data_IF_144922464061
#
_entry.id   IF_144922464061
#
_cell.length_a   1.000
_cell.length_b   1.000
_cell.length_c   1.000
_cell.angle_alpha   90.00
_cell.angle_beta   90.00
_cell.angle_gamma   90.00
#
_symmetry.space_group_name_H-M   'P 1'
#
loop_
_entity.id
_entity.type
_entity.pdbx_description
1 polymer ?
#
# COMPACT_ATOMS: atom_id res chain seq x y z
N UNK A 1 -8.33 5.28 7.69
CA UNK A 1 -7.84 6.51 6.88
C UNK A 1 -8.17 7.69 7.86
N UNK A 2 -9.57 7.77 7.62
CA UNK A 2 -10.23 9.26 8.30
C UNK A 2 -10.34 9.66 9.52
N UNK A 3 -10.14 8.35 10.61
CA UNK A 3 -10.06 8.49 11.68
C UNK A 3 -8.43 8.92 12.45
N UNK A 4 -7.87 8.70 11.33
CA UNK A 4 -6.06 9.74 11.66
C UNK A 4 -5.50 8.42 12.39
N UNK A 5 -6.29 6.87 12.13
CA UNK A 5 -4.97 5.89 13.07
C UNK A 5 -4.19 5.49 12.54
N UNK A 6 -2.87 5.08 13.47
CA UNK A 6 -2.24 4.02 12.65
C UNK A 6 -2.13 2.42 12.18
N UNK A 7 -1.61 2.20 11.40
CA UNK A 7 -1.97 0.63 11.38
C UNK A 7 -0.33 -0.22 11.23
N UNK A 8 0.21 -0.70 12.27
CA UNK A 8 1.46 -1.51 11.86
C UNK A 8 1.23 -3.32 11.69
N UNK A 9 1.61 -3.89 10.72
CA UNK A 9 1.60 -5.02 10.49
C UNK A 9 2.75 -5.51 10.04
N UNK A 10 3.15 -6.13 10.69
CA UNK A 10 4.49 -7.44 11.24
C UNK A 10 3.88 -8.75 10.43
N UNK A 11 4.39 -8.34 8.95
CA UNK A 11 5.00 -9.53 8.34
C UNK A 11 6.07 -9.85 8.06
N UNK A 12 6.85 -10.56 8.93
CA UNK A 12 7.75 -11.28 9.18
C UNK A 12 7.77 -12.32 8.86
N UNK A 13 8.79 -13.21 7.71
CA UNK A 13 8.84 -14.37 6.95
C UNK A 13 8.32 -15.47 8.45
N UNK A 14 9.63 -14.95 9.16
CA UNK A 14 9.60 -16.00 10.50
C UNK A 14 8.31 -16.23 11.78
N UNK A 15 7.64 -15.50 11.36
CA UNK A 15 6.73 -15.90 12.10
C UNK A 15 5.05 -16.29 11.49
N UNK A 16 5.05 -15.77 10.20
CA UNK A 16 3.72 -15.73 9.24
C UNK A 16 3.67 -16.89 8.02
N UNK A 17 5.05 -17.37 7.78
CA UNK A 17 5.78 -17.90 6.39
C UNK A 17 5.82 -17.40 5.35
N UNK A 18 6.39 -17.40 4.54
CA UNK A 18 6.92 -16.58 3.29
C UNK A 18 5.76 -16.54 2.33
N UNK A 19 4.91 -17.28 2.32
CA UNK A 19 3.79 -16.98 1.03
C UNK A 19 2.57 -16.33 2.22
N UNK A 20 2.17 -16.54 3.26
CA UNK A 20 1.43 -16.52 3.67
C UNK A 20 1.28 -14.49 4.01
N UNK A 21 2.75 -14.41 3.94
CA UNK A 21 2.93 -12.55 4.64
C UNK A 21 2.80 -11.84 3.34
N UNK A 22 3.26 -12.81 2.44
CA UNK A 22 2.97 -12.15 0.65
C UNK A 22 1.52 -11.64 0.77
N UNK A 23 0.62 -12.66 0.70
CA UNK A 23 -0.82 -13.06 0.10
C UNK A 23 -1.48 -11.87 1.52
N UNK A 24 -1.24 -11.88 2.94
CA UNK A 24 -1.18 -11.01 3.47
C UNK A 24 -1.24 -9.50 3.66
N UNK A 25 0.11 -9.34 2.88
CA UNK A 25 0.34 -7.95 2.63
C UNK A 25 -0.47 -7.21 1.89
N UNK A 26 -0.49 -8.27 0.39
CA UNK A 26 -1.64 -7.86 -0.83
C UNK A 26 -2.57 -7.43 -0.63
N UNK A 27 -3.33 -8.32 0.28
CA UNK A 27 -4.93 -8.00 0.69
C UNK A 27 -5.16 -6.79 1.66
N UNK A 28 -3.93 -6.60 2.14
CA UNK A 28 -3.66 -4.91 3.12
C UNK A 28 -3.63 -4.45 2.38
N UNK A 29 -2.97 -4.20 1.29
CA UNK A 29 -2.48 -3.01 0.66
C UNK A 29 -4.08 -2.82 -0.50
N UNK A 30 -4.67 -3.82 -1.09
CA UNK A 30 -6.03 -3.89 -1.60
C UNK A 30 -6.85 -3.29 -0.63
N UNK A 31 -6.95 -3.27 0.26
CA UNK A 31 -7.85 -2.68 1.71
C UNK A 31 -8.03 -1.54 1.74
N UNK A 32 -6.29 -0.74 1.50
CA UNK A 32 -5.96 0.43 1.55
C UNK A 32 -6.18 1.14 0.35
N UNK A 33 -5.98 0.66 -0.74
CA UNK A 33 -6.51 1.06 -2.35
C UNK A 33 -8.18 1.17 -2.34
N UNK A 34 -9.06 0.29 -1.57
CA UNK A 34 -10.55 0.50 -1.76
C UNK A 34 -10.60 1.79 -0.47
N UNK A 35 -10.14 1.29 0.39
CA UNK A 35 -10.24 3.06 1.76
C UNK A 35 -9.80 3.77 0.61
N UNK A 36 -8.86 4.30 0.02
CA UNK A 36 -8.72 5.41 -0.65
C UNK A 36 -9.50 5.93 -2.01
N UNK A 37 -9.87 5.00 -2.67
CA UNK A 37 -10.57 5.03 -3.82
C UNK A 37 -12.20 5.95 -2.74
N UNK A 38 -12.89 5.11 -1.94
CA UNK A 38 -14.26 5.64 -0.82
C UNK A 38 -13.46 7.34 -0.69
N UNK A 39 -12.82 7.96 -1.03
CA UNK A 39 -12.79 9.19 -0.39
C UNK A 39 -12.64 10.16 -1.59
N UNK A 40 -13.39 9.61 -2.50
CA UNK A 40 -13.57 10.07 -4.13
C UNK A 40 -14.83 11.00 -3.90
N UNK A 41 -15.63 10.56 -2.62
CA UNK A 41 -16.90 10.88 -2.07
C UNK A 41 -16.48 12.31 -0.94
N UNK A 42 -15.53 12.60 -0.41
CA UNK A 42 -15.41 13.77 -0.07
C UNK A 42 -14.87 14.63 -0.39
N UNK A 43 -14.97 15.96 0.24
CA UNK A 43 -14.60 17.38 -0.46
C UNK A 43 -12.72 17.57 -0.28
N UNK A 44 -12.12 17.94 -1.34
CA UNK A 44 -10.54 17.63 -1.73
C UNK A 44 -10.12 18.43 -0.68
N UNK A 45 -10.47 19.60 0.07
CA UNK A 45 -10.22 19.84 1.61
C UNK A 45 -10.23 19.19 2.68
N UNK A 46 -11.51 18.34 2.73
CA UNK A 46 -11.57 17.35 4.07
C UNK A 46 -10.57 15.77 3.90
N UNK A 47 -10.11 15.82 2.64
CA UNK A 47 -8.86 14.51 2.66
C UNK A 47 -7.87 14.99 3.91
N UNK A 48 -7.89 13.75 4.44
CA UNK A 48 -6.58 14.30 5.10
C UNK A 48 -5.64 13.21 4.89
N UNK A 49 -3.77 13.49 4.32
CA UNK A 49 -2.94 12.94 4.25
C UNK A 49 -2.88 11.72 4.99
N UNK A 50 -2.72 10.68 3.73
CA UNK A 50 -2.44 9.23 5.06
C UNK A 50 -1.27 8.70 4.02
N UNK A 51 -0.44 8.02 4.65
CA UNK A 51 1.07 7.75 3.77
C UNK A 51 0.70 6.22 4.36
N UNK A 52 1.35 5.30 3.33
CA UNK A 52 1.67 3.92 3.26
C UNK A 52 3.04 3.39 2.89
N UNK A 53 3.78 2.56 3.84
CA UNK A 53 5.09 2.24 4.16
C UNK A 53 5.10 1.20 3.66
N UNK A 54 5.81 0.71 2.61
CA UNK A 54 5.76 -0.98 2.30
C UNK A 54 7.41 -0.84 2.01
N UNK A 55 7.77 -1.84 3.35
CA UNK A 55 8.86 -2.07 2.88
C UNK A 55 9.40 -3.49 2.14
N UNK A 56 10.41 -3.89 1.26
CA UNK A 56 10.65 -5.06 0.47
C UNK A 56 9.07 -5.31 -0.72
N UNK A 57 9.09 -3.79 -1.16
CA UNK A 57 7.89 -3.41 -2.04
C UNK A 57 7.59 -5.03 -2.92
N UNK A 58 8.57 -5.51 -3.50
CA UNK A 58 8.72 -6.42 -4.68
C UNK A 58 8.36 -7.82 -4.52
N UNK A 59 7.80 -7.87 -3.22
CA UNK A 59 7.22 -9.22 -2.62
C UNK A 59 5.08 -9.06 -3.01
N UNK A 60 5.00 -7.76 -2.98
CA UNK A 60 3.62 -7.47 -3.21
C UNK A 60 3.29 -6.29 -4.24
N UNK A 61 4.40 -6.40 -4.85
CA UNK A 61 3.97 -5.91 -6.51
C UNK A 61 2.72 -6.23 -7.00
N UNK A 62 1.96 -5.47 -7.70
CA UNK A 62 0.80 -6.68 -8.54
C UNK A 62 0.24 -5.03 -9.52
N UNK A 63 -0.69 -5.71 -10.45
CA UNK A 63 -1.40 -4.44 -11.20
C UNK A 63 -2.59 -3.78 -10.45
N UNK A 64 -2.77 -4.31 -9.48
CA UNK A 64 -3.48 -3.20 -8.32
C UNK A 64 -3.20 -2.18 -7.70
N UNK A 65 -1.40 -1.97 -7.62
CA UNK A 65 -0.78 -0.93 -6.96
C UNK A 65 -0.20 -0.43 -8.06
N UNK A 66 0.38 -0.68 -9.08
CA UNK A 66 0.34 0.15 -10.22
C UNK A 66 -0.91 1.45 -10.36
N UNK A 67 -2.39 1.09 -10.76
CA UNK A 67 -3.38 1.82 -10.61
C UNK A 67 -3.26 2.60 -8.89
N UNK A 68 -2.63 2.44 -8.37
CA UNK A 68 -2.68 3.07 -7.00
C UNK A 68 -1.68 4.24 -7.06
N UNK A 69 -0.19 4.02 -7.58
CA UNK A 69 0.69 4.86 -7.59
C UNK A 69 0.67 6.20 -8.41
N UNK A 70 -0.54 5.90 -9.81
CA UNK A 70 -0.74 6.47 -10.53
C UNK A 70 -1.53 7.40 -10.26
N UNK A 71 -2.82 7.01 -9.02
CA UNK A 71 -3.92 7.59 -8.91
C UNK A 71 -3.87 8.68 -7.43
N UNK A 72 -2.98 7.59 -7.07
CA UNK A 72 -2.91 8.04 -4.87
C UNK A 72 -3.11 9.53 -4.48
N UNK A 73 -2.40 10.76 -5.48
CA UNK A 73 -2.86 11.90 -5.11
C UNK A 73 -3.90 12.56 -5.03
N UNK A 74 -5.23 12.14 -5.96
CA UNK A 74 -6.29 12.21 -6.21
C UNK A 74 -6.73 11.85 -5.05
N UNK A 75 -6.26 10.95 -4.21
CA UNK A 75 -6.94 10.75 -3.03
C UNK A 75 -6.30 11.05 -1.68
N UNK A 76 -4.69 12.07 -1.51
CA UNK A 76 -4.56 12.16 -0.60
C UNK A 76 -3.76 11.01 0.15
N UNK A 77 -3.37 10.21 -1.05
CA UNK A 77 -2.46 8.80 -0.22
C UNK A 77 -1.03 9.32 -1.04
N UNK A 78 0.05 8.67 0.35
CA UNK A 78 1.01 9.07 -0.49
C UNK A 78 1.64 7.20 0.05
N UNK A 79 2.65 7.13 -1.30
CA UNK A 79 3.59 5.98 -1.12
C UNK A 79 4.60 5.82 -0.69
N UNK A 80 5.62 5.21 0.27
CA UNK A 80 6.57 5.39 0.39
C UNK A 80 6.82 3.77 0.23
N UNK A 81 7.99 3.77 -0.97
CA UNK A 81 8.28 2.01 -1.22
C UNK A 81 9.89 1.88 -0.70
N UNK A 82 10.06 0.80 -0.32
CA UNK A 82 11.28 0.36 0.00
C UNK A 82 12.04 -0.97 -0.85
N UNK A 83 12.76 -0.86 -1.54
CA UNK A 83 13.65 -2.12 -2.15
C UNK A 83 14.63 -2.31 -1.65
N UNK A 84 15.51 -2.98 -2.05
CA UNK A 84 16.92 -2.80 -2.37
C UNK A 84 17.76 -3.25 -3.28
N UNK A 85 16.67 -3.66 -4.01
CA UNK A 85 17.50 -3.87 -5.70
C UNK A 85 16.74 -2.70 -6.48
N UNK A 86 16.81 -2.40 -7.54
CA UNK A 86 16.52 -1.64 -8.86
C UNK A 86 15.74 -3.31 -9.84
N UNK A 87 16.22 -3.70 -9.86
CA UNK A 87 16.54 -4.72 -10.92
C UNK A 87 15.16 -6.00 -10.50
N UNK A 88 14.72 -5.81 -9.48
CA UNK A 88 13.82 -6.74 -8.85
C UNK A 88 12.36 -6.21 -9.26
N UNK A 89 12.49 -4.56 -9.55
CA UNK A 89 11.00 -4.04 -10.17
C UNK A 89 11.26 -4.66 -11.95
N UNK A 90 12.16 -4.90 -12.34
CA UNK A 90 12.13 -4.75 -13.74
C UNK A 90 12.14 -6.68 -14.03
N UNK A 91 12.19 -7.06 -13.26
CA UNK A 91 11.47 -8.93 -13.53
C UNK A 91 9.93 -8.94 -13.28
N UNK A 92 8.98 -8.09 -14.05
CA UNK A 92 7.65 -8.81 -14.24
C UNK A 92 7.25 -8.00 -15.85
#
# INVERSE_FOLDING_TARGET
MNEKKVILVNLSKGLTGEENSKIIGKMIAMQIKLSALKRARLDPKERIPFFLYIDEFQNYVSKSIESILSEARKYKLGLILAHQYIDQLSQK
#
